data_IF_701637745562
#
_entry.id   IF_701637745562
#
_cell.length_a   1.000
_cell.length_b   1.000
_cell.length_c   1.000
_cell.angle_alpha   90.00
_cell.angle_beta   90.00
_cell.angle_gamma   90.00
#
_symmetry.space_group_name_H-M   'P 1'
#
loop_
_entity.id
_entity.type
_entity.pdbx_description
1 polymer ?
#
# COMPACT_ATOMS: atom_id res chain seq x y z
N UNK A 1 1.01 -21.43 4.73
CA UNK A 1 1.88 -20.89 3.53
C UNK A 1 1.94 -19.38 3.13
N UNK A 2 3.26 -18.92 2.79
CA UNK A 2 3.32 -17.52 2.58
C UNK A 2 2.63 -17.25 1.11
N UNK A 3 1.95 -16.32 0.87
CA UNK A 3 1.40 -15.70 0.00
C UNK A 3 2.72 -14.74 -1.08
N UNK A 4 3.34 -15.10 -1.90
CA UNK A 4 4.10 -14.77 -2.62
C UNK A 4 4.09 -13.61 -3.94
N UNK A 5 4.48 -12.50 -3.37
CA UNK A 5 3.98 -11.78 -4.56
C UNK A 5 5.57 -11.00 -5.58
N UNK A 6 5.53 -11.56 -6.54
CA UNK A 6 6.64 -10.77 -7.79
C UNK A 6 6.44 -9.50 -7.28
N UNK A 7 7.97 -8.37 -6.92
CA UNK A 7 7.92 -7.00 -7.57
C UNK A 7 8.47 -7.31 -9.02
N UNK A 8 7.55 -6.67 -9.85
CA UNK A 8 8.15 -6.01 -11.07
C UNK A 8 7.99 -4.03 -11.51
N UNK A 9 9.08 -4.12 -12.01
CA UNK A 9 9.45 -2.54 -11.91
C UNK A 9 8.40 -1.89 -12.89
N UNK A 10 8.10 -0.79 -12.18
CA UNK A 10 6.75 0.07 -13.22
C UNK A 10 5.30 -0.45 -13.13
N UNK A 11 5.19 -1.41 -12.38
CA UNK A 11 4.20 -1.52 -11.69
C UNK A 11 3.02 -1.41 -10.31
N UNK A 12 2.30 -1.51 -10.54
CA UNK A 12 0.75 -0.96 -9.44
C UNK A 12 1.07 -2.01 -8.18
N UNK A 13 1.05 -1.09 -6.94
CA UNK A 13 0.98 -2.05 -6.00
C UNK A 13 0.05 -0.78 -4.41
N UNK A 14 -0.44 -1.71 -3.42
CA UNK A 14 -1.35 -0.71 -2.99
C UNK A 14 -0.70 -0.54 -1.30
N UNK A 15 -0.48 0.57 -0.60
CA UNK A 15 0.16 0.67 0.65
C UNK A 15 -1.23 0.43 1.22
N UNK A 16 -1.47 -0.69 2.03
CA UNK A 16 -2.56 -1.04 3.10
C UNK A 16 -1.97 -0.72 4.72
N UNK A 17 -2.55 0.72 4.99
CA UNK A 17 -1.78 1.49 6.07
C UNK A 17 -2.76 1.88 6.76
N UNK A 18 -2.71 2.25 8.39
CA UNK A 18 -3.46 2.92 9.21
C UNK A 18 -2.89 4.61 9.69
N UNK A 19 -4.11 5.34 9.13
CA UNK A 19 -3.30 6.87 9.06
C UNK A 19 -2.92 7.33 10.46
N UNK A 20 -3.57 6.76 12.02
CA UNK A 20 -3.36 6.99 12.91
C UNK A 20 -2.62 5.67 13.95
N UNK A 21 -2.12 5.57 14.66
CA UNK A 21 -1.57 5.08 16.15
C UNK A 21 -2.90 3.63 16.25
N UNK A 22 -4.20 4.51 16.59
CA UNK A 22 -5.48 3.77 17.26
C UNK A 22 -5.87 2.69 16.20
N UNK A 23 -4.95 2.61 15.11
CA UNK A 23 -5.54 2.06 13.74
C UNK A 23 -7.47 1.78 13.46
N UNK A 24 -7.67 3.22 13.82
CA UNK A 24 -8.76 3.63 13.56
C UNK A 24 -9.02 4.54 11.94
N UNK A 25 -8.40 4.61 10.95
CA UNK A 25 -8.45 5.07 9.90
C UNK A 25 -7.32 4.20 8.96
N UNK A 26 -8.17 3.16 8.41
CA UNK A 26 -7.46 2.90 7.09
C UNK A 26 -7.26 3.47 5.95
N UNK A 27 -6.04 3.43 5.51
CA UNK A 27 -5.77 4.16 4.13
C UNK A 27 -4.61 3.45 3.20
N UNK A 28 -5.37 3.09 1.97
CA UNK A 28 -5.11 2.42 0.67
C UNK A 28 -4.62 3.88 -0.47
N UNK A 29 -3.51 3.27 0.07
CA UNK A 29 -2.33 4.30 -1.32
C UNK A 29 -1.94 4.09 -2.39
N UNK A 30 -1.78 4.30 -3.42
CA UNK A 30 -1.11 3.62 -4.86
C UNK A 30 0.58 4.08 -5.20
N UNK A 31 1.07 2.82 -5.30
CA UNK A 31 2.41 3.13 -5.38
C UNK A 31 2.70 2.32 -6.86
N UNK A 32 4.24 2.83 -6.68
CA UNK A 32 4.76 1.94 -8.15
C UNK A 32 6.07 1.47 -7.67
N UNK A 33 6.34 0.18 -7.88
CA UNK A 33 7.59 -0.35 -7.68
C UNK A 33 8.82 0.13 -8.51
N UNK A 34 9.52 1.05 -7.93
CA UNK A 34 11.16 1.73 -9.02
C UNK A 34 12.24 1.09 -9.06
N UNK A 35 12.38 0.01 -7.85
CA UNK A 35 13.38 -0.99 -7.91
C UNK A 35 14.29 -1.07 -6.39
N UNK A 36 15.41 -1.91 -6.87
CA UNK A 36 16.29 -1.85 -5.61
C UNK A 36 16.70 -0.05 -5.09
N UNK A 37 16.96 0.19 -3.66
CA UNK A 37 17.59 1.34 -3.31
C UNK A 37 18.95 1.10 -3.45
N UNK A 38 19.07 2.14 -4.33
CA UNK A 38 20.69 2.55 -4.90
C UNK A 38 21.33 2.95 -3.61
N UNK A 39 21.16 3.36 -1.92
CA UNK A 39 21.89 3.82 -1.16
C UNK A 39 21.93 2.11 -0.24
N UNK A 40 21.18 1.56 -0.39
CA UNK A 40 20.67 0.48 0.66
C UNK A 40 20.28 -0.91 0.42
N UNK A 41 21.14 -2.00 -0.44
CA UNK A 41 20.90 -2.81 -1.12
C UNK A 41 19.81 -3.78 -0.61
N UNK A 42 19.80 -3.65 0.74
CA UNK A 42 18.61 -5.24 1.75
C UNK A 42 17.21 -4.23 1.05
N UNK A 43 17.03 -3.52 0.68
CA UNK A 43 15.82 -2.16 0.75
C UNK A 43 15.46 -1.95 -0.42
N UNK A 44 14.10 -1.74 -1.01
CA UNK A 44 13.46 -1.76 -2.21
C UNK A 44 12.22 -0.44 -2.12
N UNK A 45 12.61 0.41 -3.42
CA UNK A 45 11.48 1.95 -3.10
C UNK A 45 10.20 1.33 -4.30
N UNK A 46 9.38 2.21 -3.31
CA UNK A 46 8.32 2.85 -4.39
C UNK A 46 8.09 3.85 -4.18
N UNK A 47 7.49 4.51 -5.43
CA UNK A 47 6.87 6.17 -5.38
C UNK A 47 5.29 6.22 -5.55
N UNK A 48 5.17 6.99 -4.81
CA UNK A 48 3.63 7.72 -5.01
C UNK A 48 3.43 7.58 -6.48
N UNK A 49 2.20 7.13 -7.19
CA UNK A 49 1.58 7.08 -7.95
C UNK A 49 1.59 8.06 -8.94
N UNK A 50 1.21 9.58 -8.40
CA UNK A 50 0.92 10.96 -9.21
C UNK A 50 2.33 11.42 -9.28
N UNK A 51 3.59 10.99 -8.20
CA UNK A 51 4.80 11.29 -7.87
C UNK A 51 5.57 10.69 -9.50
N UNK A 52 4.83 9.34 -9.72
CA UNK A 52 5.76 8.46 -11.03
C UNK A 52 4.98 8.65 -12.45
N UNK A 53 3.86 8.85 -12.40
CA UNK A 53 3.06 9.87 -13.49
C UNK A 53 3.50 10.93 -13.82
N UNK A 54 3.76 12.18 -12.75
CA UNK A 54 4.70 13.51 -13.05
C UNK A 54 5.90 13.56 -13.83
N UNK A 55 6.64 12.16 -13.25
CA UNK A 55 8.11 12.19 -13.55
C UNK A 55 7.81 12.04 -15.22
N UNK A 56 7.37 10.92 -15.37
CA UNK A 56 6.93 10.40 -16.83
C UNK A 56 6.04 11.46 -17.38
N UNK A 57 5.81 12.21 -17.52
CA UNK A 57 4.98 13.22 -18.16
C UNK A 57 5.90 14.74 -18.42
N UNK A 58 6.68 14.76 -17.45
CA UNK A 58 7.72 16.38 -16.95
C UNK A 58 6.88 17.44 -16.35
N UNK A 59 6.13 16.38 -15.24
CA UNK A 59 4.73 18.01 -14.64
C UNK A 59 5.81 18.10 -13.60
N UNK A 60 6.13 20.12 -13.49
CA UNK A 60 6.55 20.30 -11.91
C UNK A 60 5.46 20.71 -11.40
N UNK A 61 5.73 20.76 -9.96
CA UNK A 61 4.60 20.68 -9.01
C UNK A 61 3.28 19.51 -8.22
N UNK A 62 4.08 18.45 -8.80
CA UNK A 62 3.24 17.26 -8.01
C UNK A 62 4.68 16.83 -6.76
N UNK A 63 4.03 16.34 -5.81
CA UNK A 63 4.71 16.27 -4.89
C UNK A 63 5.20 14.61 -5.18
N UNK A 64 6.43 14.26 -5.12
CA UNK A 64 7.15 12.74 -5.13
C UNK A 64 7.36 12.54 -4.11
N UNK A 65 6.83 11.36 -3.64
CA UNK A 65 7.38 10.74 -1.90
C UNK A 65 7.82 8.98 -2.76
N UNK A 66 8.87 8.87 -1.70
CA UNK A 66 9.38 7.54 -1.91
C UNK A 66 9.03 6.69 -0.45
N UNK A 67 9.01 5.62 -0.29
CA UNK A 67 8.81 4.39 0.72
C UNK A 67 9.81 3.51 0.43
N UNK A 68 10.49 3.27 1.51
CA UNK A 68 11.75 2.10 1.17
C UNK A 68 11.18 1.04 2.19
N UNK A 69 11.09 0.13 1.59
CA UNK A 69 11.44 -1.36 2.81
C UNK A 69 12.64 -2.76 2.27
N UNK A 70 12.56 -3.15 3.23
CA UNK A 70 13.65 -4.01 3.53
C UNK A 70 12.86 -5.46 2.80
N UNK A 71 13.82 -6.01 2.04
CA UNK A 71 13.89 -6.70 0.58
C UNK A 71 12.59 -8.21 1.47
N UNK A 72 12.64 -8.67 2.08
CA UNK A 72 11.83 -10.11 2.92
C UNK A 72 11.06 -9.37 4.16
N UNK A 73 10.97 -8.36 4.46
CA UNK A 73 9.75 -7.46 5.48
C UNK A 73 9.03 -6.64 5.02
N UNK A 74 8.29 -7.20 3.87
CA UNK A 74 7.11 -6.01 3.22
C UNK A 74 6.35 -6.52 3.97
N UNK A 75 5.19 -5.96 4.57
CA UNK A 75 3.75 -6.54 5.31
C UNK A 75 2.78 -5.49 4.93
N UNK A 76 2.96 -4.25 4.30
CA UNK A 76 1.49 -3.23 4.18
C UNK A 76 1.79 -3.00 2.77
N UNK A 77 2.81 -3.65 1.62
CA UNK A 77 2.33 -3.42 0.31
C UNK A 77 1.44 -4.87 -0.51
N UNK A 78 0.91 -4.58 -1.27
CA UNK A 78 -0.02 -5.87 -1.36
C UNK A 78 0.12 -5.58 -3.50
N UNK A 79 -0.49 -6.43 -4.29
CA UNK A 79 -1.20 -5.92 -5.16
C UNK A 79 -2.21 -6.33 -5.54
N UNK A 80 -2.85 -6.04 -6.67
CA UNK A 80 -3.96 -5.65 -6.70
C UNK A 80 -5.42 -6.96 -6.30
N UNK A 81 -4.55 -8.61 -6.82
CA UNK A 81 -4.99 -9.35 -6.26
C UNK A 81 -5.16 -9.65 -4.64
N UNK A 82 -4.13 -9.54 -4.10
CA UNK A 82 -4.25 -9.52 -2.87
C UNK A 82 -5.05 -8.76 -2.19
N UNK A 83 -5.02 -7.18 -2.24
CA UNK A 83 -6.01 -6.57 -1.83
C UNK A 83 -7.32 -6.73 -2.26
N UNK A 84 -7.47 -7.38 -3.01
CA UNK A 84 -9.37 -7.61 -2.98
C UNK A 84 -9.04 -8.67 -2.16
N UNK A 85 -8.41 -10.11 -2.31
CA UNK A 85 -8.38 -10.97 -1.18
C UNK A 85 -8.52 -10.53 0.22
N UNK A 86 -7.93 -9.51 0.56
CA UNK A 86 -7.73 -9.05 2.03
C UNK A 86 -8.93 -8.10 2.34
N UNK A 87 -9.39 -7.34 1.22
CA UNK A 87 -10.89 -6.66 1.41
C UNK A 87 -12.23 -7.65 1.74
N UNK A 88 -11.99 -8.55 0.95
CA UNK A 88 -12.81 -9.39 0.89
C UNK A 88 -12.97 -10.65 2.56
N UNK A 89 -11.63 -10.84 3.09
CA UNK A 89 -11.39 -11.23 4.75
C UNK A 89 -11.71 -10.44 5.42
N UNK A 90 -11.75 -9.18 5.47
CA UNK A 90 -11.72 -8.08 6.46
C UNK A 90 -13.56 -7.67 6.72
N UNK A 91 -14.19 -7.64 5.18
CA UNK A 91 -15.45 -7.15 5.00
C UNK A 91 -16.24 -8.87 4.38
N UNK A 92 -15.99 -10.08 4.58
CA UNK A 92 -16.57 -11.13 4.39
C UNK A 92 -17.72 -11.45 5.82
N UNK A 93 -19.13 -11.46 5.27
CA UNK A 93 -20.25 -11.57 6.04
C UNK A 93 -20.28 -12.70 7.52
N UNK A 94 -19.00 -13.74 7.01
CA UNK A 94 -18.48 -14.66 7.80
C UNK A 94 -18.01 -14.14 9.37
N UNK A 95 -17.76 -12.47 9.56
CA UNK A 95 -17.28 -12.43 10.72
C UNK A 95 -18.69 -11.64 10.87
N UNK A 96 -19.54 -12.21 12.02
CA UNK A 96 -20.92 -11.78 12.32
C UNK A 96 -21.07 -10.12 12.47
N UNK A 97 -21.88 -9.72 11.90
CA UNK A 97 -22.22 -8.04 12.19
C UNK A 97 -22.26 -7.63 13.21
N UNK A 98 -21.45 -7.41 14.25
CA UNK A 98 -21.75 -6.74 15.18
C UNK A 98 -22.85 -5.75 15.35
N UNK A 99 -24.00 -5.62 15.17
CA UNK A 99 -24.95 -4.20 15.76
C UNK A 99 -24.38 -3.24 16.27
N UNK A 100 -24.26 -2.07 16.10
CA UNK A 100 -24.01 -0.99 16.85
C UNK A 100 -24.76 0.06 16.80
N UNK A 101 -25.32 -0.01 18.24
CA UNK A 101 -26.23 1.42 18.39
C UNK A 101 -25.04 3.12 18.73
N UNK A 102 -25.83 3.49 17.55
CA UNK A 102 -24.85 5.13 17.75
C UNK A 102 -25.24 5.99 18.40
N UNK A 103 -24.97 6.63 19.57
CA UNK A 103 -25.32 7.91 20.47
C UNK A 103 -24.29 9.11 19.94
N UNK A 104 -25.25 10.37 19.56
CA UNK A 104 -24.76 11.49 19.16
C UNK A 104 -24.45 12.15 20.25
N UNK A 105 -23.49 12.82 20.69
CA UNK A 105 -23.24 14.00 22.16
C UNK A 105 -23.88 15.46 21.92
#
# INVERSE_FOLDING_TARGET
>A
MKDVIELRKGETYFHVAFFDKELSIPTNKTYIYVGEDEENDSHVLFMNAEGFVAEKEGIKDIETYYISYEKNNINTIVDKEHLIERIKEEHSPQQVATEYEYKFL
#
